data_IF_928482275772
#
_entry.id   IF_928482275772
#
_cell.length_a   1.000
_cell.length_b   1.000
_cell.length_c   1.000
_cell.angle_alpha   90.00
_cell.angle_beta   90.00
_cell.angle_gamma   90.00
#
_symmetry.space_group_name_H-M   'P 1'
#
loop_
_entity.id
_entity.type
_entity.pdbx_description
1 polymer ?
#
# COMPACT_ATOMS: atom_id res chain seq x y z
N UNK A 1 9.48 -20.03 7.96
CA UNK A 1 8.72 -19.51 6.80
C UNK A 1 9.39 -17.80 6.72
N UNK A 2 10.14 -17.58 5.60
CA UNK A 2 10.85 -16.16 5.35
C UNK A 2 9.93 -14.74 4.97
N UNK A 3 10.30 -14.11 5.67
CA UNK A 3 9.58 -12.67 5.71
C UNK A 3 10.36 -12.39 3.66
N UNK A 4 9.18 -11.30 2.83
CA UNK A 4 9.15 -11.16 1.85
C UNK A 4 10.30 -9.99 1.91
N UNK A 5 10.36 -9.40 3.41
CA UNK A 5 11.28 -7.89 3.38
C UNK A 5 12.60 -8.54 3.95
N UNK A 6 12.90 -9.88 4.44
CA UNK A 6 13.80 -10.25 5.44
C UNK A 6 13.44 -10.01 7.14
N UNK A 7 14.15 -10.32 8.28
CA UNK A 7 13.78 -9.98 9.06
C UNK A 7 14.26 -9.11 9.28
N UNK A 8 13.25 -7.77 10.37
CA UNK A 8 13.47 -6.65 10.55
C UNK A 8 14.69 -6.37 11.54
N UNK A 9 15.61 -6.03 11.18
CA UNK A 9 17.14 -5.59 12.01
C UNK A 9 17.13 -3.94 11.84
N UNK A 10 16.80 -3.27 12.73
CA UNK A 10 17.09 -1.91 13.40
C UNK A 10 17.96 -1.76 14.32
N UNK A 11 19.65 -2.01 13.86
CA UNK A 11 20.58 -1.80 14.33
C UNK A 11 21.27 -0.71 14.19
N UNK A 12 21.16 -0.17 12.95
CA UNK A 12 21.83 1.15 12.05
C UNK A 12 20.57 1.72 11.22
N UNK A 13 20.92 2.92 11.30
CA UNK A 13 19.76 3.86 10.52
C UNK A 13 19.40 3.73 9.18
N UNK A 14 20.63 3.28 8.11
CA UNK A 14 20.47 2.48 6.39
C UNK A 14 19.28 1.44 6.87
N UNK A 15 19.04 0.67 7.69
CA UNK A 15 18.11 -0.41 8.15
C UNK A 15 17.01 -0.03 7.97
N UNK A 16 16.76 1.10 9.07
CA UNK A 16 15.16 1.89 9.15
C UNK A 16 14.80 2.35 7.26
N UNK A 17 16.02 3.32 6.76
CA UNK A 17 15.63 3.68 5.29
C UNK A 17 15.32 2.21 4.78
N UNK A 18 16.05 1.27 4.45
CA UNK A 18 15.85 0.81 3.41
C UNK A 18 14.84 -0.49 3.87
N UNK A 19 14.49 -0.53 5.04
CA UNK A 19 13.21 -1.58 5.22
C UNK A 19 11.97 -0.66 5.02
N UNK A 20 12.29 0.53 4.97
CA UNK A 20 10.75 1.38 3.96
C UNK A 20 10.74 1.59 2.90
N UNK A 21 12.10 1.92 2.47
CA UNK A 21 11.94 2.10 0.93
C UNK A 21 11.62 0.18 0.09
N UNK A 22 11.88 -0.58 0.80
CA UNK A 22 12.14 -1.73 0.37
C UNK A 22 10.60 -2.31 0.13
N UNK A 23 9.83 -2.03 1.48
CA UNK A 23 8.61 -2.43 1.50
C UNK A 23 7.88 -1.25 0.67
N UNK A 24 7.64 0.34 0.60
CA UNK A 24 7.67 0.82 -0.89
C UNK A 24 7.97 -0.03 -2.34
N UNK A 25 8.63 -0.59 -2.48
CA UNK A 25 9.41 -1.13 -3.75
C UNK A 25 8.29 -2.02 -4.02
N UNK A 26 8.32 -3.10 -3.12
CA UNK A 26 7.75 -3.97 -2.98
C UNK A 26 5.75 -4.05 -3.27
N UNK A 27 5.43 -2.79 -2.65
CA UNK A 27 3.94 -3.18 -2.54
C UNK A 27 3.41 -1.95 -3.63
N UNK A 28 4.28 -0.81 -4.14
CA UNK A 28 3.80 0.32 -5.12
C UNK A 28 3.37 -0.40 -6.30
N UNK A 29 3.98 -1.20 -7.11
CA UNK A 29 3.55 -1.53 -8.29
C UNK A 29 1.67 -2.41 -7.80
N UNK A 30 1.26 -2.80 -6.54
CA UNK A 30 0.15 -3.61 -6.46
C UNK A 30 -0.96 -2.42 -6.97
N UNK A 31 -0.61 -1.21 -6.41
CA UNK A 31 -1.92 -0.04 -6.57
C UNK A 31 -2.36 0.49 -7.73
N UNK A 32 -1.45 -0.02 -8.90
CA UNK A 32 -1.89 0.36 -10.49
C UNK A 32 -2.03 -0.90 -10.89
N UNK A 33 -1.65 -2.21 -10.61
CA UNK A 33 -2.70 -3.39 -10.80
C UNK A 33 -4.15 -3.92 -10.31
N UNK A 34 -4.21 -3.03 -8.87
CA UNK A 34 -5.42 -3.41 -8.51
C UNK A 34 -6.34 -2.18 -9.25
N UNK A 35 -6.31 -1.14 -9.31
CA UNK A 35 -6.96 0.05 -10.07
C UNK A 35 -7.33 -0.64 -11.73
N UNK A 36 -6.29 -0.89 -12.20
CA UNK A 36 -6.42 -1.92 -13.45
C UNK A 36 -7.81 -3.02 -13.25
N UNK A 37 -7.45 -3.97 -12.86
CA UNK A 37 -7.96 -5.16 -12.22
C UNK A 37 -9.85 -4.99 -11.87
N UNK A 38 -9.57 -3.60 -11.27
CA UNK A 38 -11.28 -3.07 -10.76
C UNK A 38 -11.88 -2.26 -11.73
N UNK A 39 -11.47 -2.23 -13.25
CA UNK A 39 -11.89 -1.42 -13.83
C UNK A 39 -12.19 -2.60 -15.05
N UNK A 40 -11.98 -3.15 -15.32
CA UNK A 40 -11.66 -4.47 -15.63
C UNK A 40 -12.45 -5.61 -15.24
N UNK A 41 -12.52 -5.76 -13.96
CA UNK A 41 -13.43 -6.56 -12.96
C UNK A 41 -15.18 -5.84 -13.11
N UNK A 42 -15.29 -4.51 -13.64
CA UNK A 42 -16.39 -3.87 -13.27
C UNK A 42 -17.06 -3.85 -14.91
N UNK A 43 -15.82 -3.96 -15.94
CA UNK A 43 -16.66 -4.41 -16.85
C UNK A 43 -17.59 -5.28 -17.29
N UNK A 44 -16.11 -6.40 -16.99
CA UNK A 44 -17.07 -8.28 -17.12
C UNK A 44 -17.87 -8.37 -16.53
N UNK A 45 -18.05 -7.74 -15.21
CA UNK A 45 -19.85 -7.98 -14.61
C UNK A 45 -20.78 -7.07 -15.13
N UNK A 46 -20.61 -6.15 -15.67
CA UNK A 46 -21.77 -5.26 -16.64
C UNK A 46 -22.52 -5.50 -17.41
N UNK A 47 -21.86 -7.05 -17.77
CA UNK A 47 -22.52 -8.16 -19.17
C UNK A 47 -23.02 -8.99 -18.73
N UNK A 48 -22.75 -9.27 -17.12
CA UNK A 48 -24.39 -9.76 -16.55
C UNK A 48 -25.49 -9.15 -16.61
N UNK A 49 -26.46 -9.87 -17.23
CA UNK A 49 -27.95 -9.50 -17.14
C UNK A 49 -28.75 -8.90 -15.54
N UNK A 50 -29.25 -8.11 -15.50
CA UNK A 50 -29.84 -7.78 -14.28
C UNK A 50 -31.01 -8.69 -14.03
N UNK A 51 -31.13 -8.81 -12.95
CA UNK A 51 -32.29 -9.57 -11.74
C UNK A 51 -33.83 -8.81 -12.37
N UNK A 52 -34.02 -7.50 -12.44
CA UNK A 52 -34.33 -7.32 -12.40
C UNK A 52 -35.15 -6.35 -13.69
N UNK A 53 -36.31 -7.33 -13.97
CA UNK A 53 -36.91 -6.21 -15.62
C UNK A 53 -37.54 -5.36 -15.64
N UNK A 54 -37.74 -4.59 -14.14
CA UNK A 54 -38.12 -3.03 -14.39
C UNK A 54 -36.75 -2.27 -14.25
N UNK A 55 -35.60 -2.55 -13.83
CA UNK A 55 -34.66 -1.64 -13.80
C UNK A 55 -33.82 -1.78 -14.93
N UNK A 56 -34.29 -2.43 -16.12
CA UNK A 56 -33.84 -2.10 -17.51
C UNK A 56 -31.76 -2.80 -17.11
N UNK A 57 -31.44 -3.30 -16.57
CA UNK A 57 -30.04 -4.07 -16.23
C UNK A 57 -29.61 -3.03 -15.21
N UNK A 58 -29.71 -1.63 -14.94
CA UNK A 58 -29.43 -0.48 -13.88
C UNK A 58 -28.94 -1.81 -12.47
N UNK A 59 -29.32 -2.37 -12.04
CA UNK A 59 -29.77 -3.39 -10.92
C UNK A 59 -27.95 -4.02 -11.06
N UNK A 60 -27.76 -4.32 -12.32
CA UNK A 60 -26.35 -5.27 -12.78
C UNK A 60 -24.75 -4.24 -12.69
N UNK A 61 -25.45 -2.97 -13.40
CA UNK A 61 -24.31 -1.76 -13.18
C UNK A 61 -24.37 -1.54 -12.21
N UNK A 62 -25.38 -1.16 -10.94
CA UNK A 62 -24.63 -1.19 -9.49
C UNK A 62 -24.32 -2.08 -9.00
N UNK A 63 -24.51 -3.19 -8.89
CA UNK A 63 -23.39 -4.45 -8.33
C UNK A 63 -22.19 -4.68 -8.67
N UNK A 64 -21.85 -4.20 -10.07
CA UNK A 64 -20.82 -4.77 -10.50
C UNK A 64 -19.60 -3.06 -10.13
N UNK A 65 -20.11 -2.43 -10.08
CA UNK A 65 -19.75 -0.85 -9.57
C UNK A 65 -19.57 -1.19 -7.86
N UNK A 66 -20.25 -1.95 -7.14
CA UNK A 66 -19.97 -1.94 -6.07
C UNK A 66 -18.81 -3.13 -5.30
N UNK A 67 -18.84 -4.48 -6.50
CA UNK A 67 -17.89 -5.08 -6.54
C UNK A 67 -16.59 -4.56 -6.82
N UNK A 68 -16.73 -3.96 -7.95
CA UNK A 68 -15.14 -3.23 -8.54
C UNK A 68 -14.92 -2.82 -7.64
N UNK A 69 -15.36 -1.67 -6.13
CA UNK A 69 -15.24 -1.08 -5.81
C UNK A 69 -14.01 -1.29 -4.38
N UNK A 70 -14.14 -2.34 -4.29
CA UNK A 70 -13.29 -3.31 -3.04
C UNK A 70 -11.90 -2.82 -3.71
N UNK A 71 -11.82 -3.36 -4.76
CA UNK A 71 -10.36 -3.03 -5.43
C UNK A 71 -9.78 -1.83 -5.66
N UNK A 72 -10.45 -0.74 -5.70
CA UNK A 72 -10.69 0.66 -6.11
C UNK A 72 -9.42 1.01 -4.83
N UNK A 73 -10.32 0.60 -3.75
CA UNK A 73 -10.27 0.58 -1.96
C UNK A 73 -8.56 0.04 -1.81
N UNK A 74 -8.69 -1.06 -2.77
CA UNK A 74 -7.13 -1.65 -1.96
C UNK A 74 -6.37 -0.83 -2.88
N UNK A 75 -6.54 -0.45 -3.53
CA UNK A 75 -5.50 0.43 -4.50
C UNK A 75 -4.72 1.56 -3.41
N UNK A 76 -6.04 2.31 -3.47
CA UNK A 76 -5.98 3.59 -2.44
C UNK A 76 -4.93 3.15 -0.91
N UNK A 77 -5.47 1.81 -0.26
CA UNK A 77 -4.77 1.36 0.75
C UNK A 77 -3.30 0.39 0.30
N UNK A 78 -2.98 0.82 -0.68
CA UNK A 78 -1.26 0.55 -0.97
C UNK A 78 -0.76 1.80 -1.18
N UNK A 79 -1.68 2.87 -1.69
CA UNK A 79 -0.70 4.16 -1.75
C UNK A 79 -1.19 4.99 -0.18
N UNK A 80 -1.56 4.26 0.82
CA UNK A 80 -1.85 4.90 2.31
C UNK A 80 -0.73 4.24 3.07
N UNK A 81 -0.65 2.87 2.67
CA UNK A 81 0.92 2.07 2.96
C UNK A 81 2.25 2.43 2.85
N UNK A 82 2.36 3.05 1.42
CA UNK A 82 3.17 3.97 1.05
C UNK A 82 3.95 4.84 1.40
N UNK A 83 2.85 5.86 1.74
CA UNK A 83 2.95 7.01 2.66
C UNK A 83 3.32 6.75 4.11
N UNK A 84 2.45 5.86 4.49
CA UNK A 84 2.93 5.01 5.76
C UNK A 84 4.63 5.15 6.44
N UNK A 85 5.29 4.42 4.97
CA UNK A 85 6.23 3.87 4.91
C UNK A 85 7.65 5.39 4.88
N UNK A 86 6.85 5.92 3.74
CA UNK A 86 7.75 7.38 3.63
C UNK A 86 7.78 7.76 5.10
N UNK A 87 6.82 8.77 5.88
CA UNK A 87 6.15 9.03 6.91
C UNK A 87 7.22 8.47 8.16
N UNK A 88 7.04 7.25 8.24
CA UNK A 88 8.37 6.58 9.05
C UNK A 88 9.72 7.16 8.81
N UNK A 89 9.95 6.81 7.87
CA UNK A 89 11.81 7.39 7.95
C UNK A 89 11.70 8.92 8.14
N UNK A 90 11.10 9.54 7.68
CA UNK A 90 11.23 11.02 7.53
C UNK A 90 10.42 11.38 8.94
N UNK A 91 10.02 10.53 9.69
CA UNK A 91 9.80 10.75 11.38
C UNK A 91 10.47 10.31 12.05
N UNK A 92 11.71 9.29 11.80
CA UNK A 92 12.64 8.74 12.07
C UNK A 92 13.81 9.98 12.23
N UNK A 93 13.96 10.26 10.42
CA UNK A 93 15.23 11.52 10.42
C UNK A 93 15.07 12.92 11.14
N UNK A 94 13.76 13.49 11.28
CA UNK A 94 13.27 14.44 11.89
C UNK A 94 13.52 14.14 13.51
N UNK A 95 12.87 12.74 13.93
CA UNK A 95 12.41 12.91 15.67
C UNK A 95 13.91 12.77 16.30
N UNK A 96 15.21 11.32 15.57
CA UNK A 96 16.17 10.87 16.12
C UNK A 96 17.84 11.01 15.39
N UNK A 97 17.90 11.08 13.78
CA UNK A 97 18.95 11.35 13.42
C UNK A 97 19.18 12.85 13.59
N UNK A 98 18.57 14.18 13.80
CA UNK A 98 18.74 14.89 13.60
C UNK A 98 19.74 15.44 14.88
N UNK A 99 19.04 15.07 16.17
CA UNK A 99 19.84 15.02 17.75
C UNK A 99 21.25 14.17 17.63
N UNK A 100 21.05 12.67 17.07
CA UNK A 100 22.38 12.00 16.90
C UNK A 100 23.30 13.39 16.14
N UNK A 101 22.77 13.46 15.00
CA UNK A 101 23.91 14.59 14.37
C UNK A 101 24.29 15.76 15.44
N UNK A 102 23.96 15.89 16.00
CA UNK A 102 23.96 16.80 16.85
C UNK A 102 25.05 16.54 18.27
N UNK A 103 24.85 15.73 18.85
CA UNK A 103 25.43 14.81 19.87
C UNK A 103 26.81 14.03 19.76
N UNK A 104 26.88 14.28 18.29
CA UNK A 104 27.79 12.41 17.76
C UNK A 104 27.74 11.71 18.05
N UNK A 105 26.67 11.37 18.62
CA UNK A 105 26.48 9.81 19.22
C UNK A 105 26.01 8.94 17.69
N UNK A 106 26.46 7.71 17.43
CA UNK A 106 25.83 7.19 16.43
C UNK A 106 24.68 6.27 16.91
N UNK A 107 23.70 5.89 15.99
CA UNK A 107 22.78 5.00 16.20
C UNK A 107 23.22 3.90 15.84
N UNK A 108 24.01 3.17 17.18
CA UNK A 108 24.50 1.71 16.91
C UNK A 108 24.15 0.93 18.06
N UNK A 109 22.69 -0.50 17.80
CA UNK A 109 22.25 -0.56 19.00
C UNK A 109 22.99 -1.86 18.88
N UNK A 110 24.15 -1.97 19.95
CA UNK A 110 24.80 -3.63 19.98
C UNK A 110 23.68 -4.49 19.89
N UNK A 111 23.78 -5.27 19.26
CA UNK A 111 22.62 -6.91 18.94
C UNK A 111 23.25 -7.76 19.71
#
# INVERSE_FOLDING_TARGET
MSLILGEPTFTKTSEIRDYCENGRKLIRPLANEFRIASEELKAALKEIPGQSPWLLGADSKVRAMIVAKHLEHAAEGVEATCAGLIRTWLSFDKHFLQDMKKSKRAFDIKG
#
